data_IF_713062728666
#
_entry.id   IF_713062728666
#
_cell.length_a   1.000
_cell.length_b   1.000
_cell.length_c   1.000
_cell.angle_alpha   90.00
_cell.angle_beta   90.00
_cell.angle_gamma   90.00
#
_symmetry.space_group_name_H-M   'P 1'
#
loop_
_entity.id
_entity.type
_entity.pdbx_description
1 polymer ?
#
# COMPACT_ATOMS: atom_id res chain seq x y z
N UNK A 1 12.04 -7.40 24.61
CA UNK A 1 10.99 -6.68 23.79
C UNK A 1 11.43 -7.43 22.34
N UNK A 2 10.51 -8.02 21.52
CA UNK A 2 10.85 -8.66 20.48
C UNK A 2 10.43 -7.59 18.97
N UNK A 3 11.45 -7.71 18.41
CA UNK A 3 11.00 -6.46 17.29
C UNK A 3 9.83 -6.48 15.92
N UNK A 4 9.54 -8.19 16.09
CA UNK A 4 8.73 -8.16 15.21
C UNK A 4 7.09 -7.97 15.62
N UNK A 5 7.00 -8.25 17.68
CA UNK A 5 6.16 -7.39 18.04
C UNK A 5 5.82 -5.93 17.95
N UNK A 6 7.02 -5.02 17.96
CA UNK A 6 7.16 -3.51 17.82
C UNK A 6 6.18 -3.45 16.05
N UNK A 7 6.76 -3.78 15.34
CA UNK A 7 6.12 -3.74 13.68
C UNK A 7 5.09 -3.45 13.85
N UNK A 8 4.30 -4.95 14.67
CA UNK A 8 2.55 -5.19 14.33
C UNK A 8 1.75 -4.03 15.30
N UNK A 9 2.60 -3.66 16.03
CA UNK A 9 1.93 -2.44 17.02
C UNK A 9 2.07 -1.08 16.48
N UNK A 10 2.92 -1.15 15.67
CA UNK A 10 3.42 0.59 14.54
C UNK A 10 1.99 0.34 13.68
N UNK A 11 1.95 -0.71 13.09
CA UNK A 11 0.63 -0.94 12.14
C UNK A 11 -0.37 -0.71 12.61
N UNK A 12 -1.12 -1.22 13.93
CA UNK A 12 -1.78 -0.65 14.74
C UNK A 12 -2.21 0.60 15.17
N UNK A 13 -1.14 1.52 15.43
CA UNK A 13 -1.02 2.82 16.04
C UNK A 13 -0.96 3.53 14.63
N UNK A 14 -0.38 3.11 13.55
CA UNK A 14 -0.87 3.95 12.46
C UNK A 14 -2.65 4.18 11.69
N UNK A 15 -2.69 2.69 11.74
CA UNK A 15 -4.42 2.42 11.54
C UNK A 15 -5.17 3.12 12.47
N UNK A 16 -4.77 3.23 13.74
CA UNK A 16 -5.68 3.75 14.58
C UNK A 16 -5.66 5.71 14.79
N UNK A 17 -4.85 5.85 14.93
CA UNK A 17 -4.10 7.07 15.11
C UNK A 17 -3.12 7.74 14.18
N UNK A 18 -2.78 7.62 12.63
CA UNK A 18 -2.19 8.09 12.07
C UNK A 18 -0.77 7.67 11.85
N UNK A 19 0.55 8.05 10.88
CA UNK A 19 1.87 8.04 11.23
C UNK A 19 2.66 8.37 12.28
N UNK A 20 2.00 9.65 12.31
CA UNK A 20 2.93 10.10 13.71
C UNK A 20 3.02 9.39 14.77
N UNK A 21 2.10 8.54 15.59
CA UNK A 21 2.21 8.41 17.00
C UNK A 21 2.78 6.94 16.85
N UNK A 22 2.72 6.30 15.63
CA UNK A 22 3.75 4.89 15.27
C UNK A 22 5.09 5.20 15.23
N UNK A 23 5.32 6.10 14.35
CA UNK A 23 6.88 6.44 14.02
C UNK A 23 8.37 6.03 15.06
N UNK A 24 7.83 6.65 16.52
CA UNK A 24 8.85 5.91 17.61
C UNK A 24 8.64 4.46 18.04
N UNK A 25 7.77 3.70 17.86
CA UNK A 25 7.74 2.33 17.84
C UNK A 25 7.80 1.65 16.56
N UNK A 26 8.16 2.41 15.23
CA UNK A 26 8.87 1.70 14.14
C UNK A 26 10.68 2.36 14.68
N UNK A 27 10.76 3.23 14.78
CA UNK A 27 12.20 3.54 15.11
C UNK A 27 12.85 2.57 16.21
N UNK A 28 12.00 2.23 17.12
CA UNK A 28 12.05 1.32 18.46
C UNK A 28 12.86 -0.03 17.81
N UNK A 29 11.62 -0.81 16.86
CA UNK A 29 11.70 -1.86 15.89
C UNK A 29 13.16 -1.68 15.43
N UNK A 30 13.76 -0.85 14.56
CA UNK A 30 14.80 -0.66 13.87
C UNK A 30 15.83 -0.69 14.70
N UNK A 31 15.84 0.45 16.01
CA UNK A 31 16.85 -0.34 16.81
C UNK A 31 17.34 -1.66 17.24
N UNK A 32 16.34 -2.43 17.54
CA UNK A 32 16.26 -3.75 18.19
C UNK A 32 17.04 -4.86 17.06
N UNK A 33 16.74 -4.62 16.03
CA UNK A 33 16.87 -5.01 15.06
C UNK A 33 17.22 -4.56 13.26
N UNK A 34 18.15 -4.12 13.35
CA UNK A 34 18.37 -3.18 11.97
C UNK A 34 18.70 -3.86 10.88
N UNK A 35 18.65 -5.58 10.72
CA UNK A 35 18.93 -6.41 10.07
C UNK A 35 17.90 -7.49 9.51
N UNK A 36 16.65 -7.08 10.09
CA UNK A 36 15.74 -7.98 9.85
C UNK A 36 14.91 -7.06 8.68
N UNK A 37 14.70 -8.19 7.95
CA UNK A 37 13.67 -7.74 6.58
C UNK A 37 12.30 -7.62 6.55
N UNK A 38 11.81 -8.09 7.68
CA UNK A 38 10.45 -7.78 7.83
C UNK A 38 10.21 -6.54 8.93
N UNK A 39 11.34 -6.23 9.60
CA UNK A 39 10.94 -5.04 10.12
C UNK A 39 11.48 -3.45 9.14
N UNK A 40 12.43 -4.09 8.11
CA UNK A 40 13.02 -3.20 6.77
C UNK A 40 11.48 -3.18 6.51
N UNK A 41 10.98 -3.93 5.76
CA UNK A 41 9.73 -3.97 5.45
C UNK A 41 8.67 -2.63 5.23
N UNK A 42 8.45 -3.69 6.67
CA UNK A 42 7.17 -2.85 7.79
C UNK A 42 7.56 -1.06 7.74
N UNK A 43 8.78 -0.75 8.05
CA UNK A 43 9.20 0.43 8.18
C UNK A 43 9.27 1.11 7.16
N UNK A 44 9.79 0.51 5.90
CA UNK A 44 9.29 0.74 4.33
C UNK A 44 7.74 1.39 4.31
N UNK A 45 6.78 0.55 4.51
CA UNK A 45 5.48 0.57 4.40
C UNK A 45 5.06 1.85 5.46
N UNK A 46 5.66 2.37 6.27
CA UNK A 46 5.02 3.34 7.47
C UNK A 46 5.93 4.77 6.58
N UNK A 47 7.09 4.53 5.75
CA UNK A 47 7.04 5.55 5.30
C UNK A 47 6.98 6.13 3.94
N UNK A 48 6.08 5.51 3.58
CA UNK A 48 5.10 5.31 2.66
C UNK A 48 4.28 6.16 2.81
N UNK A 49 3.61 6.18 3.66
CA UNK A 49 2.09 6.66 4.75
C UNK A 49 2.59 7.92 5.31
N UNK A 50 3.85 8.36 5.37
CA UNK A 50 4.08 9.59 6.04
C UNK A 50 5.21 10.27 4.67
N UNK A 51 4.75 9.75 3.40
CA UNK A 51 5.23 10.70 1.96
C UNK A 51 7.28 10.59 2.07
N UNK A 52 7.41 9.75 2.95
CA UNK A 52 9.07 9.77 2.85
C UNK A 52 9.65 8.44 1.60
N UNK A 53 8.96 9.15 0.57
CA UNK A 53 8.88 7.87 -0.59
C UNK A 53 10.86 7.46 -0.94
N UNK A 54 12.00 8.30 -0.96
CA UNK A 54 13.30 7.92 -0.95
C UNK A 54 13.62 6.88 0.19
N UNK A 55 13.41 6.97 1.37
CA UNK A 55 13.70 6.16 2.20
C UNK A 55 12.77 4.95 2.59
N UNK A 56 11.34 4.97 1.88
CA UNK A 56 10.35 3.63 1.92
C UNK A 56 11.40 2.63 0.38
N UNK A 57 11.89 3.20 -0.37
CA UNK A 57 12.47 2.57 -1.02
C UNK A 57 13.79 1.99 -0.47
N UNK A 58 14.55 2.71 0.08
CA UNK A 58 16.04 2.32 0.51
C UNK A 58 15.80 1.21 1.50
N UNK A 59 14.64 1.26 2.74
CA UNK A 59 13.94 0.25 3.27
C UNK A 59 13.95 -1.03 2.11
N UNK A 60 13.33 -0.88 1.61
CA UNK A 60 12.87 -2.06 1.12
C UNK A 60 13.50 -2.87 -0.07
N UNK A 61 14.29 -2.36 -0.70
CA UNK A 61 15.39 -2.51 -1.25
C UNK A 61 16.71 -3.33 -0.52
N UNK A 62 16.46 -2.79 0.43
CA UNK A 62 17.31 -3.35 1.93
C UNK A 62 16.74 -4.96 2.33
N UNK A 63 15.62 -4.94 2.76
CA UNK A 63 14.94 -5.79 3.08
C UNK A 63 14.32 -6.68 2.09
N UNK A 64 14.73 -6.63 0.84
CA UNK A 64 14.55 -7.32 -0.60
C UNK A 64 15.94 -8.20 -0.44
N UNK A 65 16.93 -7.13 -0.14
CA UNK A 65 18.82 -7.86 -0.58
C UNK A 65 18.63 -9.12 0.68
N UNK A 66 18.28 -8.49 1.95
CA UNK A 66 18.38 -9.55 2.96
C UNK A 66 17.42 -10.58 3.06
N UNK A 67 16.60 -10.82 2.21
CA UNK A 67 15.78 -11.77 2.16
C UNK A 67 15.34 -12.23 0.83
N UNK A 68 16.09 -12.45 -0.73
CA UNK A 68 15.90 -12.19 -1.63
C UNK A 68 14.48 -13.43 -1.79
N UNK A 69 13.76 -14.16 -1.63
CA UNK A 69 12.56 -14.86 -1.08
C UNK A 69 11.82 -14.30 -0.37
N UNK A 70 10.88 -12.86 -0.53
CA UNK A 70 10.37 -12.71 0.63
C UNK A 70 8.87 -13.08 0.43
N UNK A 71 8.06 -13.38 1.49
CA UNK A 71 6.64 -13.54 1.48
C UNK A 71 5.62 -12.76 0.45
N UNK A 72 4.74 -12.88 0.61
CA UNK A 72 3.67 -13.16 -1.22
C UNK A 72 3.57 -11.30 -0.54
N UNK A 73 3.32 -11.00 0.11
CA UNK A 73 2.78 -9.79 0.92
C UNK A 73 3.46 -8.42 0.61
N UNK A 74 5.10 -9.01 0.53
CA UNK A 74 6.25 -7.83 0.19
C UNK A 74 5.87 -7.40 -1.27
N UNK A 75 5.35 -8.06 -1.90
CA UNK A 75 4.83 -7.18 -3.25
C UNK A 75 4.09 -6.34 -3.41
N UNK A 76 3.25 -6.55 -2.07
CA UNK A 76 1.93 -4.94 -2.29
C UNK A 76 2.60 -3.51 -1.48
N UNK A 77 3.52 -4.22 -0.74
CA UNK A 77 4.27 -2.70 -0.05
C UNK A 77 5.36 -2.22 -1.16
N UNK A 78 5.97 -2.95 -2.18
CA UNK A 78 6.43 -2.68 -3.49
C UNK A 78 5.73 -2.40 -4.18
N UNK A 79 4.07 -2.42 -4.38
CA UNK A 79 3.12 -1.86 -5.77
C UNK A 79 2.75 -0.52 -4.83
N UNK A 80 2.56 -0.89 -3.38
CA UNK A 80 2.04 1.03 -2.70
C UNK A 80 3.11 2.14 -3.04
N UNK A 81 4.25 1.42 -3.03
CA UNK A 81 5.57 2.25 -2.97
C UNK A 81 5.55 3.18 -4.74
N UNK A 82 4.88 1.76 -5.79
CA UNK A 82 5.20 2.24 -7.09
C UNK A 82 4.15 3.34 -6.96
N UNK A 83 2.81 2.88 -6.73
CA UNK A 83 1.47 3.86 -6.58
C UNK A 83 1.72 4.99 -5.95
N UNK A 84 2.46 5.05 -5.04
CA UNK A 84 2.75 6.49 -4.25
C UNK A 84 3.78 7.39 -5.45
N UNK A 85 4.85 6.80 -6.00
CA UNK A 85 5.54 7.62 -6.82
C UNK A 85 5.25 7.20 -8.68
N UNK A 86 3.53 7.21 -9.01
CA UNK A 86 2.72 7.43 -9.60
C UNK A 86 2.89 6.61 -10.53
N UNK A 87 3.82 4.88 -9.99
CA UNK A 87 3.92 4.24 -11.76
C UNK A 87 2.53 3.19 -11.55
N UNK A 88 1.38 3.70 -12.28
CA UNK A 88 0.49 3.14 -12.08
C UNK A 88 0.20 1.46 -12.35
N UNK A 89 1.24 1.31 -13.97
CA UNK A 89 1.21 0.26 -14.39
C UNK A 89 1.99 -1.20 -13.78
N UNK A 90 3.04 -0.59 -12.97
CA UNK A 90 3.97 -1.57 -12.02
C UNK A 90 3.07 -1.72 -10.64
N UNK A 91 2.35 -0.37 -10.05
CA UNK A 91 1.58 -1.25 -8.91
C UNK A 91 0.56 -2.24 -9.25
N UNK A 92 -0.29 -1.83 -10.41
CA UNK A 92 -1.43 -2.89 -10.84
C UNK A 92 -1.03 -4.12 -10.64
N UNK A 93 0.48 -4.50 -11.60
CA UNK A 93 1.33 -5.81 -11.64
C UNK A 93 1.74 -6.05 -10.46
N UNK A 94 2.04 -4.80 -9.24
CA UNK A 94 2.53 -5.66 -8.11
C UNK A 94 1.63 -6.48 -7.22
N UNK A 95 0.06 -5.43 -7.05
CA UNK A 95 -1.16 -6.18 -6.19
C UNK A 95 -1.69 -7.04 -6.93
N UNK A 96 -1.46 -7.12 -8.61
CA UNK A 96 -1.41 -8.41 -9.21
C UNK A 96 -1.37 -9.94 -8.68
N UNK A 97 -0.32 -9.60 -8.36
CA UNK A 97 0.65 -10.73 -8.01
C UNK A 97 0.36 -11.65 -6.49
N UNK A 98 0.03 -10.94 -5.34
CA UNK A 98 -1.08 -11.52 -4.59
C UNK A 98 -2.41 -11.72 -4.80
N UNK A 99 -3.33 -12.51 -3.50
CA UNK A 99 -4.76 -13.02 -3.45
C UNK A 99 -5.72 -12.42 -3.72
N UNK A 100 -6.66 -12.23 -3.59
CA UNK A 100 -7.70 -11.33 -3.63
C UNK A 100 -8.13 -11.08 -2.22
N UNK A 101 -7.95 -9.54 -1.68
CA UNK A 101 -7.76 -8.83 -0.80
C UNK A 101 -8.42 -7.17 -0.67
N UNK A 102 -9.73 -7.07 0.26
CA UNK A 102 -10.02 -5.85 -0.58
C UNK A 102 -8.95 -4.40 -0.61
N UNK A 103 -7.86 -4.41 0.56
CA UNK A 103 -6.85 -3.43 0.16
C UNK A 103 -6.39 -3.66 -1.38
N UNK A 104 -5.78 -4.92 -1.55
CA UNK A 104 -5.23 -4.82 -3.41
C UNK A 104 -6.24 -4.44 -4.09
N UNK A 105 -7.52 -4.62 -4.23
CA UNK A 105 -8.36 -4.34 -5.40
C UNK A 105 -8.61 -2.85 -5.59
N UNK A 106 -9.08 -2.30 -4.57
CA UNK A 106 -9.10 -0.85 -4.61
C UNK A 106 -7.69 -0.31 -4.93
N UNK A 107 -6.62 -0.63 -5.16
CA UNK A 107 -5.42 0.07 -5.61
C UNK A 107 -5.59 -0.17 -6.92
N UNK A 108 -5.78 -2.19 -7.00
CA UNK A 108 -5.63 -2.31 -8.94
C UNK A 108 -6.60 -1.62 -9.87
N UNK A 109 -7.92 -1.45 -9.12
CA UNK A 109 -8.90 -0.61 -9.42
C UNK A 109 -8.27 0.74 -9.77
N UNK A 110 -7.87 1.88 -8.92
CA UNK A 110 -7.61 3.18 -9.10
C UNK A 110 -6.11 2.95 -10.13
N UNK A 111 -4.96 1.82 -10.05
CA UNK A 111 -4.19 2.09 -10.92
C UNK A 111 -4.40 1.77 -12.44
N UNK A 112 -5.19 0.79 -12.85
CA UNK A 112 -5.59 0.35 -13.88
C UNK A 112 -6.49 1.63 -14.28
N UNK A 113 -7.15 2.39 -13.83
CA UNK A 113 -7.77 3.39 -14.47
C UNK A 113 -7.38 4.58 -14.75
N UNK A 114 -6.33 4.62 -13.73
CA UNK A 114 -5.25 6.17 -14.35
C UNK A 114 -3.88 5.67 -15.16
N UNK A 115 -4.12 4.38 -15.55
CA UNK A 115 -3.04 4.13 -16.11
C UNK A 115 -3.69 3.80 -17.70
N UNK A 116 -5.03 3.97 -17.87
CA UNK A 116 -5.93 4.08 -19.50
C UNK A 116 -6.98 3.02 -19.30
N UNK A 117 -6.88 2.32 -18.44
CA UNK A 117 -8.16 1.58 -18.39
C UNK A 117 -7.56 -0.28 -19.13
N UNK A 118 -8.58 -1.36 -19.60
CA UNK A 118 -8.51 -1.92 -20.44
C UNK A 118 -9.37 -3.52 -20.12
N UNK A 119 -9.06 -4.41 -20.57
CA UNK A 119 -10.03 -5.77 -20.12
C UNK A 119 -9.82 -6.65 -18.67
N UNK A 120 -8.45 -6.01 -18.10
CA UNK A 120 -8.37 -6.21 -16.80
C UNK A 120 -8.95 -5.29 -15.61
N UNK A 121 -9.28 -3.95 -15.82
CA UNK A 121 -9.93 -3.31 -15.28
C UNK A 121 -11.55 -3.76 -15.14
N UNK A 122 -12.14 -3.85 -16.46
CA UNK A 122 -13.54 -4.58 -16.35
C UNK A 122 -13.71 -6.28 -15.75
N UNK A 123 -12.49 -6.62 -15.69
CA UNK A 123 -12.54 -8.10 -14.85
C UNK A 123 -12.43 -7.85 -13.72
N UNK A 124 -11.81 -6.37 -12.84
CA UNK A 124 -11.93 -6.25 -11.57
C UNK A 124 -13.12 -5.79 -11.06
N UNK A 125 -13.57 -4.55 -11.83
CA UNK A 125 -14.87 -4.26 -11.42
C UNK A 125 -15.94 -4.96 -11.40
N UNK A 126 -16.10 -6.47 -12.43
CA UNK A 126 -16.78 -7.61 -12.03
C UNK A 126 -17.11 -8.00 -10.93
N UNK A 127 -15.82 -8.35 -9.87
CA UNK A 127 -15.42 -8.84 -8.91
C UNK A 127 -16.05 -7.91 -7.81
N UNK A 128 -15.48 -6.63 -7.73
CA UNK A 128 -15.82 -5.42 -6.83
C UNK A 128 -17.34 -5.69 -6.86
N UNK A 129 -17.73 -5.08 -7.69
CA UNK A 129 -19.50 -5.51 -8.18
C UNK A 129 -20.44 -5.97 -6.99
N UNK A 130 -19.77 -7.35 -6.81
CA UNK A 130 -20.47 -8.28 -6.19
C UNK A 130 -20.23 -8.26 -4.55
N UNK A 131 -19.60 -7.07 -4.21
CA UNK A 131 -18.99 -6.92 -2.52
C UNK A 131 -19.97 -5.96 -2.02
N UNK A 132 -20.70 -4.95 -2.87
CA UNK A 132 -21.34 -3.51 -1.75
C UNK A 132 -19.95 -2.71 -1.21
N UNK A 133 -19.03 -2.06 -1.85
CA UNK A 133 -18.33 -1.59 -0.99
C UNK A 133 -18.52 -0.04 -0.82
N UNK A 134 -18.06 1.12 0.05
CA UNK A 134 -18.62 2.20 0.26
C UNK A 134 -16.98 2.59 -0.22
N UNK A 135 -16.65 3.30 -1.25
CA UNK A 135 -15.76 3.55 -1.65
C UNK A 135 -14.96 4.91 -0.81
N UNK A 136 -15.68 5.39 -0.57
CA UNK A 136 -15.08 6.84 0.15
C UNK A 136 -14.89 6.53 2.02
N UNK A 137 -15.60 5.76 2.66
CA UNK A 137 -15.29 4.66 3.75
C UNK A 137 -13.41 3.94 3.53
N UNK A 138 -13.41 3.21 2.37
CA UNK A 138 -12.33 2.64 2.25
C UNK A 138 -10.93 3.32 2.02
N UNK A 139 -10.99 4.70 1.19
CA UNK A 139 -10.38 5.52 0.75
C UNK A 139 -9.99 6.84 2.16
N UNK A 140 -10.35 7.03 2.91
CA UNK A 140 -10.37 7.38 4.25
C UNK A 140 -10.11 6.70 5.01
N UNK A 141 -10.18 5.12 5.31
CA UNK A 141 -9.34 4.43 6.25
C UNK A 141 -7.61 3.98 5.93
N UNK A 142 -7.43 4.87 4.76
CA UNK A 142 -6.13 4.98 4.24
C UNK A 142 -5.60 5.93 4.86
N UNK A 143 -4.31 5.26 6.00
CA UNK A 143 -3.18 6.24 6.95
C UNK A 143 -2.59 7.18 6.10
N UNK A 144 -2.54 7.76 4.95
CA UNK A 144 -1.34 8.17 3.85
C UNK A 144 -1.66 9.97 5.17
N UNK A 145 -0.75 10.31 5.32
CA UNK A 145 -0.09 11.25 5.74
C UNK A 145 -0.74 12.56 4.83
N UNK A 146 -0.21 12.43 3.22
CA UNK A 146 -0.51 13.61 2.04
C UNK A 146 -1.73 13.32 1.55
N UNK A 147 -2.25 14.10 1.53
CA UNK A 147 -4.15 14.42 1.46
C UNK A 147 -4.03 14.14 -0.61
N UNK A 148 -2.47 14.48 -0.88
CA UNK A 148 -2.92 13.89 -2.55
C UNK A 148 -2.66 12.72 -2.62
N UNK A 149 -2.42 11.84 -1.85
CA UNK A 149 -1.87 10.52 -2.48
C UNK A 149 -3.39 10.03 -2.14
N UNK A 150 -4.04 10.22 -1.13
CA UNK A 150 -5.51 9.80 -0.80
C UNK A 150 -6.48 10.51 -1.83
N UNK A 151 -6.19 11.67 -2.57
CA UNK A 151 -6.95 12.13 -3.79
C UNK A 151 -6.92 11.45 -4.87
N UNK A 152 -5.36 10.99 -5.37
CA UNK A 152 -4.76 9.94 -6.07
C UNK A 152 -5.89 9.18 -6.59
N UNK A 153 -6.01 8.17 -4.74
CA UNK A 153 -6.62 6.80 -5.22
C UNK A 153 -8.16 7.29 -4.94
N UNK A 154 -8.71 8.03 -4.45
CA UNK A 154 -10.42 8.48 -4.79
C UNK A 154 -9.89 9.11 -6.34
N UNK A 155 -9.67 9.63 -7.12
CA UNK A 155 -9.69 9.95 -8.29
C UNK A 155 -9.73 8.63 -9.18
N UNK A 156 -8.50 7.61 -9.19
CA UNK A 156 -8.45 6.39 -9.49
C UNK A 156 -9.73 5.50 -9.65
N UNK A 157 -10.57 5.19 -8.36
CA UNK A 157 -11.70 4.76 -7.77
C UNK A 157 -12.93 5.63 -8.86
N UNK A 158 -13.33 6.84 -8.59
CA UNK A 158 -13.82 7.28 -9.47
C UNK A 158 -13.79 7.29 -10.76
N UNK A 159 -12.80 7.04 -11.63
CA UNK A 159 -12.71 6.93 -12.99
C UNK A 159 -12.96 5.21 -13.35
N UNK A 160 -11.96 4.51 -11.98
CA UNK A 160 -12.60 3.40 -12.91
C UNK A 160 -14.13 2.80 -12.47
N UNK A 161 -15.36 3.91 -11.58
CA UNK A 161 -16.41 3.37 -11.75
C UNK A 161 -17.42 4.08 -12.70
N UNK A 162 -16.63 5.42 -12.89
CA UNK A 162 -17.40 6.05 -14.26
C UNK A 162 -17.18 6.17 -15.93
N UNK A 163 -15.94 4.76 -16.14
CA UNK A 163 -15.57 4.24 -17.30
C UNK A 163 -17.46 3.43 -17.79
N UNK A 164 -18.06 3.09 -17.03
CA UNK A 164 -20.12 2.51 -17.31
C UNK A 164 -20.47 3.59 -18.15
N UNK A 165 -20.62 4.68 -18.26
CA UNK A 165 -21.29 5.55 -18.89
C UNK A 165 -21.10 6.22 -20.11
N UNK A 166 -20.29 5.62 -20.72
CA UNK A 166 -19.90 5.85 -21.62
C UNK A 166 -19.87 4.56 -22.92
#
# INVERSE_FOLDING_TARGET
TNATCLVSLGMVQMAAHGVDEARPTFRRALEINPGDSYVLADAGVHAIYDGRLDEARTFLDRARRLNPIPPYWFADYEALLDFSEGRFADAARGFGRGGCGKFRMIYILACLSLAGGGPELASALALVRKLEWNLEEVVNAEPFRDPEMRERLREGLRRAFAHQES
#
